data_IF_946838688709
#
_entry.id   IF_946838688709
#
_cell.length_a   1.000
_cell.length_b   1.000
_cell.length_c   1.000
_cell.angle_alpha   90.00
_cell.angle_beta   90.00
_cell.angle_gamma   90.00
#
_symmetry.space_group_name_H-M   'P 1'
#
loop_
_entity.id
_entity.type
_entity.pdbx_description
1 polymer ?
#
# COMPACT_ATOMS: atom_id res chain seq x y z
N UNK A 1 11.19 -10.60 24.36
CA UNK A 1 10.76 -12.39 23.59
C UNK A 1 11.97 -12.30 22.05
N UNK A 2 12.49 -13.34 21.60
CA UNK A 2 13.15 -13.09 20.68
C UNK A 2 12.46 -13.25 19.20
N UNK A 3 13.33 -13.10 18.11
CA UNK A 3 12.15 -13.38 16.52
C UNK A 3 12.17 -15.00 16.64
N UNK A 4 12.93 -15.68 16.97
CA UNK A 4 13.32 -17.48 17.29
C UNK A 4 12.25 -17.82 17.95
N UNK A 5 11.57 -16.89 19.30
CA UNK A 5 10.15 -17.19 19.92
C UNK A 5 9.03 -17.63 19.06
N UNK A 6 8.78 -16.72 18.07
CA UNK A 6 7.68 -16.24 17.47
C UNK A 6 7.10 -17.95 16.78
N UNK A 7 5.51 -18.07 16.55
CA UNK A 7 5.36 -19.28 16.42
C UNK A 7 4.71 -18.35 14.49
N UNK A 8 5.46 -19.14 13.26
CA UNK A 8 6.04 -19.16 11.99
C UNK A 8 4.44 -19.54 11.45
N UNK A 9 4.13 -18.54 10.05
CA UNK A 9 4.49 -17.55 9.73
C UNK A 9 4.05 -16.83 10.55
N UNK A 10 5.07 -15.76 10.36
CA UNK A 10 5.13 -14.46 11.26
C UNK A 10 5.94 -13.11 10.84
N UNK A 11 4.61 -12.13 10.48
CA UNK A 11 5.21 -10.85 10.00
C UNK A 11 6.07 -9.98 10.44
N UNK A 12 7.21 -9.53 9.86
CA UNK A 12 8.87 -9.13 10.53
C UNK A 12 8.55 -7.75 10.07
N UNK A 13 8.99 -6.84 10.66
CA UNK A 13 9.53 -5.03 10.14
C UNK A 13 10.30 -4.48 11.20
N UNK A 14 11.57 -4.73 10.37
CA UNK A 14 12.84 -4.08 10.73
C UNK A 14 12.82 -2.81 10.95
N UNK A 15 12.48 -2.44 12.03
CA UNK A 15 12.62 -0.47 12.63
C UNK A 15 13.21 0.32 11.91
N UNK A 16 14.56 0.03 12.03
CA UNK A 16 15.67 0.88 11.34
C UNK A 16 15.49 1.05 9.74
N UNK A 17 15.17 0.03 8.88
CA UNK A 17 14.46 0.55 7.67
C UNK A 17 13.44 1.34 7.47
N UNK A 18 11.99 0.66 7.95
CA UNK A 18 10.91 1.48 8.65
C UNK A 18 11.39 2.94 8.83
N UNK A 19 12.03 3.62 10.02
CA UNK A 19 12.27 4.65 10.14
C UNK A 19 12.57 5.30 9.33
N UNK A 20 13.93 4.70 8.46
CA UNK A 20 14.80 5.62 7.49
C UNK A 20 14.15 6.10 6.25
N UNK A 21 12.97 4.64 6.16
CA UNK A 21 11.69 4.66 4.86
C UNK A 21 11.40 5.86 4.59
N UNK A 22 10.23 6.17 6.45
CA UNK A 22 9.46 7.16 6.88
C UNK A 22 10.02 8.67 6.46
N UNK A 23 11.42 8.71 6.71
CA UNK A 23 12.27 9.75 7.09
C UNK A 23 12.72 9.96 5.84
N UNK A 24 12.89 9.51 4.91
CA UNK A 24 13.75 9.57 3.80
C UNK A 24 12.38 10.25 2.39
N UNK A 25 11.11 9.24 2.38
CA UNK A 25 10.08 9.95 1.90
C UNK A 25 9.37 11.42 2.68
N UNK A 26 9.34 11.70 3.82
CA UNK A 26 8.95 12.68 4.67
C UNK A 26 9.59 14.13 4.30
N UNK A 27 11.10 13.84 3.94
CA UNK A 27 12.02 14.46 3.44
C UNK A 27 11.74 15.29 1.63
N UNK A 28 11.24 13.67 1.16
CA UNK A 28 11.14 14.24 -0.31
C UNK A 28 9.68 14.82 -0.62
N UNK A 29 8.88 14.31 0.48
CA UNK A 29 7.43 15.09 0.21
C UNK A 29 6.87 15.57 1.44
N UNK A 30 6.99 16.83 2.13
CA UNK A 30 6.91 17.15 3.56
C UNK A 30 5.33 17.48 3.37
N UNK A 31 5.14 16.88 5.16
CA UNK A 31 3.56 17.63 5.10
C UNK A 31 2.74 17.17 4.14
N UNK A 32 1.76 18.07 4.39
CA UNK A 32 0.39 17.84 3.09
C UNK A 32 0.77 17.46 1.45
N UNK A 33 1.94 17.23 1.01
CA UNK A 33 2.47 17.17 -0.54
C UNK A 33 2.66 15.40 -0.49
N UNK A 34 2.35 14.93 0.84
CA UNK A 34 2.08 13.26 0.66
C UNK A 34 0.71 13.29 1.89
N UNK A 35 0.21 12.23 1.21
CA UNK A 35 -1.27 12.01 1.21
C UNK A 35 -1.03 10.42 2.14
N UNK A 36 -0.25 9.66 3.02
CA UNK A 36 0.24 8.38 2.68
C UNK A 36 -1.12 7.25 3.15
N UNK A 37 -0.74 6.20 2.44
CA UNK A 37 -2.15 5.01 1.92
C UNK A 37 -1.97 4.22 2.45
N UNK A 38 -2.94 3.91 3.77
CA UNK A 38 -3.03 2.97 4.37
C UNK A 38 -3.10 1.48 4.07
N UNK A 39 -3.44 1.47 2.78
CA UNK A 39 -4.08 0.17 2.35
C UNK A 39 -2.87 -0.97 2.56
N UNK A 40 -1.49 -0.32 2.30
CA UNK A 40 -0.11 -1.12 2.11
C UNK A 40 -0.03 -1.39 3.59
N UNK A 41 -0.28 -1.06 4.68
CA UNK A 41 0.01 -1.47 6.02
C UNK A 41 -1.32 -1.91 6.94
N UNK A 42 -2.56 -1.23 6.48
CA UNK A 42 -3.66 -1.84 7.60
C UNK A 42 -3.51 -1.21 9.08
N UNK A 43 -2.52 -0.72 9.16
CA UNK A 43 -1.81 -0.78 10.69
C UNK A 43 -1.74 1.24 11.17
N UNK A 44 -2.94 1.13 12.46
CA UNK A 44 -2.95 2.77 12.54
C UNK A 44 -1.98 3.37 13.02
N UNK A 45 -1.25 2.34 14.20
CA UNK A 45 -0.22 2.50 14.90
C UNK A 45 1.24 3.10 14.04
N UNK A 46 1.50 2.41 12.81
CA UNK A 46 2.25 2.87 11.40
C UNK A 46 1.70 4.11 11.02
N UNK A 47 0.66 4.63 10.82
CA UNK A 47 -0.29 5.37 10.16
C UNK A 47 -0.09 6.85 11.93
N UNK A 48 0.33 6.70 12.98
CA UNK A 48 0.84 7.11 13.73
C UNK A 48 1.92 8.08 13.59
N UNK A 49 2.88 6.57 13.70
CA UNK A 49 4.25 7.43 13.09
C UNK A 49 4.40 7.99 11.99
N UNK A 50 3.41 7.84 10.64
CA UNK A 50 3.37 9.12 9.37
C UNK A 50 3.45 9.95 10.10
N UNK A 51 2.20 10.19 10.88
CA UNK A 51 1.33 11.36 11.20
C UNK A 51 2.43 12.36 12.69
N UNK A 52 3.93 11.46 13.33
CA UNK A 52 4.61 12.23 14.17
C UNK A 52 5.67 12.49 13.12
N UNK A 53 5.75 12.50 12.27
CA UNK A 53 6.69 13.07 10.63
C UNK A 53 5.64 13.75 9.77
N UNK A 54 4.41 14.25 10.62
CA UNK A 54 4.47 15.82 9.92
C UNK A 54 2.98 15.44 9.05
N UNK A 55 2.59 14.06 8.76
CA UNK A 55 1.48 13.63 7.44
C UNK A 55 0.30 13.79 7.91
N UNK A 56 -0.57 14.84 8.54
CA UNK A 56 -1.56 14.54 8.75
C UNK A 56 -3.18 14.24 8.08
N UNK A 57 -2.97 13.91 6.83
CA UNK A 57 -3.99 13.58 6.11
C UNK A 57 -3.75 11.93 5.29
N UNK A 58 -4.57 11.33 5.17
CA UNK A 58 -4.67 9.93 4.61
C UNK A 58 -5.65 9.51 3.69
N UNK A 59 -4.86 8.48 2.98
CA UNK A 59 -5.38 7.82 1.80
C UNK A 59 -6.08 6.35 2.36
N UNK A 60 -7.34 6.13 2.19
CA UNK A 60 -7.70 4.83 2.17
C UNK A 60 -8.79 4.33 1.05
N UNK A 61 -8.08 2.92 1.07
CA UNK A 61 -9.28 2.23 -0.23
C UNK A 61 -10.74 1.52 0.15
N UNK A 62 -10.96 1.65 1.61
CA UNK A 62 -11.98 1.11 2.18
C UNK A 62 -12.98 1.95 3.42
N UNK A 63 -14.19 1.61 3.30
CA UNK A 63 -14.74 2.41 4.37
C UNK A 63 -14.44 2.05 5.97
N UNK A 64 -13.82 0.55 6.16
CA UNK A 64 -13.30 -0.18 7.59
C UNK A 64 -11.98 1.06 7.78
N UNK A 65 -11.42 1.02 6.53
CA UNK A 65 -10.08 1.75 6.98
C UNK A 65 -10.64 3.08 7.44
N UNK A 66 -11.36 3.68 6.75
CA UNK A 66 -11.55 5.42 7.05
C UNK A 66 -12.62 5.45 8.48
N UNK A 67 -12.97 4.94 8.88
CA UNK A 67 -13.75 4.68 10.44
C UNK A 67 -12.30 4.15 11.39
N UNK A 68 -11.26 3.04 11.03
CA UNK A 68 -10.61 3.07 11.98
C UNK A 68 -9.72 3.97 11.73
N UNK A 69 -9.07 4.94 10.96
CA UNK A 69 -8.23 5.93 10.98
C UNK A 69 -9.08 7.15 11.84
N UNK A 70 -10.46 7.41 11.62
CA UNK A 70 -10.93 8.26 12.44
C UNK A 70 -11.22 7.46 14.28
N UNK A 71 -11.47 7.07 14.59
CA UNK A 71 -11.34 6.31 15.82
C UNK A 71 -10.21 6.20 16.42
N UNK A 72 -9.16 6.29 15.56
CA UNK A 72 -7.30 6.12 15.91
C UNK A 72 -7.18 7.46 16.27
N UNK A 73 -7.76 8.79 16.14
CA UNK A 73 -7.88 9.88 16.42
C UNK A 73 -7.17 10.69 15.03
N UNK A 74 -7.37 9.70 14.16
CA UNK A 74 -6.17 10.28 12.79
C UNK A 74 -7.17 10.84 11.40
N UNK A 75 -8.50 11.43 11.99
CA UNK A 75 -9.49 11.75 10.96
C UNK A 75 -9.18 13.37 10.68
N UNK A 76 -8.56 13.86 10.68
CA UNK A 76 -8.19 15.59 10.52
C UNK A 76 -8.20 15.68 9.03
N UNK A 77 -8.40 14.66 8.10
CA UNK A 77 -8.74 14.80 6.48
C UNK A 77 -8.29 13.14 6.08
N UNK A 78 -9.08 12.70 5.74
CA UNK A 78 -9.12 11.34 4.92
C UNK A 78 -9.69 11.65 3.53
N UNK A 79 -9.41 10.53 2.76
CA UNK A 79 -9.21 10.34 1.29
C UNK A 79 -10.12 9.30 1.56
N UNK A 80 -11.22 8.75 0.88
CA UNK A 80 -11.40 7.43 0.45
C UNK A 80 -11.44 7.67 -1.00
N UNK A 81 -10.02 6.96 -1.44
CA UNK A 81 -9.84 6.78 -2.79
C UNK A 81 -10.05 5.63 -3.40
N UNK A 82 -11.43 5.64 -3.83
CA UNK A 82 -11.96 4.76 -4.30
C UNK A 82 -14.06 4.93 -4.29
N UNK A 83 -14.53 4.06 -5.32
CA UNK A 83 -15.82 4.31 -5.68
C UNK A 83 -17.21 3.97 -4.31
N UNK A 84 -17.65 4.58 -3.90
CA UNK A 84 -18.85 4.10 -3.27
C UNK A 84 -20.20 4.22 -3.57
N UNK A 85 -21.05 3.06 -3.44
CA UNK A 85 -22.62 3.33 -3.25
C UNK A 85 -23.58 3.39 -2.81
N UNK A 86 -22.62 3.70 -1.34
CA UNK A 86 -23.14 3.93 0.17
C UNK A 86 -22.49 4.60 1.25
N UNK A 87 -22.23 5.19 0.97
CA UNK A 87 -21.84 6.53 2.02
C UNK A 87 -21.80 7.08 3.26
N UNK A 88 -23.16 6.51 3.80
CA UNK A 88 -23.81 6.31 4.67
C UNK A 88 -22.79 6.35 6.24
N UNK A 89 -22.31 5.34 5.99
CA UNK A 89 -21.54 4.92 7.15
C UNK A 89 -20.11 6.29 7.03
N UNK A 90 -19.35 6.60 6.08
CA UNK A 90 -19.03 7.89 6.15
C UNK A 90 -19.52 9.38 6.57
N UNK A 91 -20.48 9.78 6.00
CA UNK A 91 -21.23 10.90 7.00
C UNK A 91 -21.31 11.12 8.42
N UNK A 92 -21.64 10.11 8.57
CA UNK A 92 -21.70 9.89 10.16
C UNK A 92 -20.46 9.73 11.11
N UNK A 93 -19.34 9.91 10.24
CA UNK A 93 -18.20 10.25 11.17
C UNK A 93 -17.93 11.84 11.68
N UNK A 94 -17.45 11.30 13.11
CA UNK A 94 -16.71 12.79 13.39
C UNK A 94 -14.99 12.85 12.91
N UNK A 95 -15.35 12.94 11.79
CA UNK A 95 -13.72 13.39 10.87
C UNK A 95 -14.17 14.20 9.62
N UNK A 96 -13.46 14.44 9.17
CA UNK A 96 -13.47 15.32 7.57
C UNK A 96 -12.79 14.41 6.77
N UNK A 97 -14.24 13.43 5.70
CA UNK A 97 -14.20 12.83 5.04
C UNK A 97 -14.32 12.88 3.19
N UNK A 98 -13.24 13.07 2.78
CA UNK A 98 -13.56 12.96 1.11
C UNK A 98 -13.52 11.97 0.54
N UNK A 99 -14.55 11.89 -0.29
CA UNK A 99 -14.82 10.67 -1.31
C UNK A 99 -14.74 11.13 -2.81
N UNK A 100 -14.01 9.82 -3.46
CA UNK A 100 -14.07 9.63 -4.69
C UNK A 100 -15.39 9.22 -5.28
N UNK A 101 -15.85 10.26 -6.64
CA UNK A 101 -16.84 10.58 -7.34
C UNK A 101 -16.70 10.20 -9.01
N UNK A 102 -17.17 9.18 -9.65
CA UNK A 102 -16.61 9.04 -10.94
C UNK A 102 -18.14 9.42 -12.36
N UNK A 103 -19.12 9.31 -11.40
CA UNK A 103 -20.30 8.95 -12.25
C UNK A 103 -21.33 9.41 -11.30
N UNK A 104 -22.96 9.82 -12.10
CA UNK A 104 -24.25 10.37 -11.16
C UNK A 104 -24.64 9.20 -9.93
N UNK A 105 -23.93 8.22 -9.95
CA UNK A 105 -24.39 7.01 -9.29
C UNK A 105 -23.58 7.15 -8.15
N UNK A 106 -22.39 7.49 -7.95
CA UNK A 106 -21.29 8.03 -7.08
C UNK A 106 -21.81 9.25 -6.30
N UNK A 107 -22.07 9.91 -6.95
CA UNK A 107 -22.33 11.52 -6.48
C UNK A 107 -23.48 11.48 -5.60
N UNK A 108 -24.57 10.79 -6.58
CA UNK A 108 -25.85 10.22 -5.23
C UNK A 108 -25.72 9.81 -4.11
N UNK A 109 -24.22 8.64 -4.08
CA UNK A 109 -24.55 7.96 -2.83
C UNK A 109 -23.10 9.13 -1.91
N UNK A 110 -22.56 9.63 -2.30
CA UNK A 110 -22.10 11.28 -1.37
C UNK A 110 -23.05 11.78 -0.74
N UNK A 111 -24.40 12.50 -1.87
CA UNK A 111 -25.19 13.02 -1.12
C UNK A 111 -26.22 12.49 -0.29
N UNK A 112 -26.58 11.31 -0.48
CA UNK A 112 -27.48 10.48 0.13
C UNK A 112 -26.95 9.76 1.62
N UNK A 113 -25.60 9.70 1.65
CA UNK A 113 -24.73 9.59 2.71
C UNK A 113 -24.50 10.76 3.57
N UNK A 114 -24.82 11.81 3.63
CA UNK A 114 -24.26 12.83 4.16
C UNK A 114 -22.93 13.51 4.01
N UNK A 115 -22.11 12.98 3.08
CA UNK A 115 -20.86 13.47 2.63
C UNK A 115 -20.72 15.02 2.38
N UNK A 116 -19.72 15.82 2.81
CA UNK A 116 -19.62 16.84 2.69
C UNK A 116 -18.56 17.07 1.16
N UNK A 117 -17.37 16.19 1.55
CA UNK A 117 -16.49 16.65 0.26
C UNK A 117 -16.34 15.60 -0.72
N UNK A 118 -16.26 16.10 -2.20
CA UNK A 118 -16.02 15.18 -2.94
C UNK A 118 -14.41 15.39 -3.68
N UNK A 119 -13.67 14.23 -4.12
CA UNK A 119 -12.30 14.11 -5.55
C UNK A 119 -13.31 13.61 -6.94
N UNK A 120 -13.10 14.53 -7.90
CA UNK A 120 -13.38 13.78 -9.25
C UNK A 120 -12.39 13.04 -9.40
N UNK A 121 -12.82 11.54 -9.83
CA UNK A 121 -11.75 10.88 -9.97
C UNK A 121 -11.85 10.67 -11.44
N UNK A 122 -10.23 10.74 -12.31
CA UNK A 122 -10.37 10.65 -13.63
C UNK A 122 -9.53 9.95 -13.91
N UNK A 123 -10.06 9.36 -15.00
CA UNK A 123 -9.27 7.81 -15.60
C UNK A 123 -7.84 8.46 -16.78
N UNK A 124 -6.81 8.85 -15.99
CA UNK A 124 -5.47 8.89 -16.43
C UNK A 124 -5.28 7.95 -17.44
N UNK A 125 -5.61 6.71 -17.94
CA UNK A 125 -4.83 5.93 -18.81
C UNK A 125 -4.71 4.22 -18.20
N UNK A 126 -4.92 3.90 -16.75
CA UNK A 126 -5.35 2.70 -16.01
C UNK A 126 -6.66 2.09 -16.19
N UNK A 127 -7.27 1.41 -16.87
CA UNK A 127 -8.87 1.32 -17.03
C UNK A 127 -9.44 0.21 -15.73
N UNK A 128 -9.67 1.17 -14.90
CA UNK A 128 -9.90 0.57 -13.62
C UNK A 128 -10.96 1.06 -12.97
N UNK A 129 -10.96 2.46 -12.46
CA UNK A 129 -11.86 3.72 -12.53
C UNK A 129 -11.71 4.91 -12.84
N UNK A 130 -12.61 5.83 -12.86
CA UNK A 130 -12.86 7.47 -13.10
C UNK A 130 -13.30 7.48 -14.19
N UNK A 131 -13.68 8.96 -14.53
CA UNK A 131 -14.63 9.61 -15.25
C UNK A 131 -13.64 9.69 -16.37
N UNK A 132 -14.09 9.68 -17.76
CA UNK A 132 -13.20 10.47 -19.18
C UNK A 132 -12.95 11.93 -18.48
N UNK A 133 -11.84 12.64 -18.82
CA UNK A 133 -11.27 13.65 -18.56
C UNK A 133 -12.07 14.37 -18.66
N UNK A 134 -12.70 14.55 -20.04
CA UNK A 134 -13.69 15.81 -20.93
C UNK A 134 -15.21 15.62 -20.45
N UNK A 135 -15.64 14.87 -19.61
CA UNK A 135 -17.02 15.05 -18.54
C UNK A 135 -16.40 15.37 -17.13
N UNK A 136 -15.25 15.40 -16.75
CA UNK A 136 -14.74 15.40 -15.09
C UNK A 136 -15.60 17.17 -14.98
N UNK A 137 -15.27 18.20 -15.59
CA UNK A 137 -15.81 19.19 -15.05
C UNK A 137 -17.24 19.35 -14.90
N UNK A 138 -17.99 18.46 -16.02
CA UNK A 138 -20.03 18.57 -15.55
C UNK A 138 -20.36 17.75 -14.52
N UNK A 139 -19.58 16.75 -13.90
CA UNK A 139 -19.87 16.09 -12.86
C UNK A 139 -19.50 16.42 -12.01
N UNK A 140 -18.46 17.53 -11.99
CA UNK A 140 -18.03 18.60 -10.60
C UNK A 140 -19.46 19.47 -10.23
N UNK A 141 -20.21 20.11 -11.85
CA UNK A 141 -21.10 21.45 -11.49
C UNK A 141 -21.99 20.60 -10.95
N UNK A 142 -22.44 19.38 -11.43
CA UNK A 142 -23.49 18.58 -10.93
C UNK A 142 -23.65 18.07 -9.80
N UNK A 143 -22.32 17.81 -9.12
CA UNK A 143 -22.05 17.87 -7.61
C UNK A 143 -22.15 19.42 -6.91
N UNK A 144 -21.75 20.17 -7.29
CA UNK A 144 -22.15 21.66 -6.58
C UNK A 144 -23.37 22.10 -6.55
N UNK A 145 -23.90 21.65 -7.19
CA UNK A 145 -25.21 21.98 -7.84
C UNK A 145 -25.99 21.24 -6.28
N UNK A 146 -25.62 19.95 -6.16
CA UNK A 146 -25.99 19.00 -5.07
C UNK A 146 -25.48 19.45 -4.03
N UNK A 147 -25.14 20.50 -3.62
CA UNK A 147 -24.65 20.91 -2.30
C UNK A 147 -23.50 20.66 -1.95
N UNK A 148 -22.64 19.54 -2.39
CA UNK A 148 -21.35 19.45 -2.37
C UNK A 148 -19.93 19.73 -2.60
N UNK A 149 -18.62 19.78 -1.55
CA UNK A 149 -17.85 20.96 -1.98
C UNK A 149 -16.68 19.76 -2.74
N UNK A 150 -16.42 20.00 -3.96
CA UNK A 150 -15.44 19.86 -4.98
C UNK A 150 -13.95 20.30 -4.73
N UNK A 151 -13.75 19.22 -4.38
CA UNK A 151 -12.00 19.53 -3.72
C UNK A 151 -11.02 19.62 -4.88
N UNK A 152 -11.70 19.10 -6.27
CA UNK A 152 -10.78 18.86 -7.38
C UNK A 152 -10.76 17.30 -7.80
N UNK A 153 -9.96 17.21 -8.19
CA UNK A 153 -9.32 15.81 -9.09
C UNK A 153 -7.82 14.68 -8.05
N UNK A 154 -8.63 13.42 -8.64
CA UNK A 154 -7.96 12.56 -8.50
C UNK A 154 -7.74 11.79 -9.41
N UNK A 155 -6.70 11.28 -9.58
CA UNK A 155 -5.97 9.99 -11.03
C UNK A 155 -4.78 9.74 -10.71
N UNK A 156 -4.95 7.99 -10.95
CA UNK A 156 -4.13 6.98 -10.47
C UNK A 156 -3.15 6.52 -11.03
N UNK A 157 -2.02 6.40 -12.10
CA UNK A 157 -1.37 5.78 -12.78
C UNK A 157 -0.63 4.92 -12.39
N UNK A 158 -1.61 4.01 -11.74
CA UNK A 158 -0.81 2.45 -11.06
C UNK A 158 -0.30 1.36 -11.93
N UNK A 159 -0.45 1.25 -13.44
CA UNK A 159 0.10 0.97 -14.61
C UNK A 159 1.28 0.88 -14.54
N UNK A 160 1.85 2.28 -13.84
CA UNK A 160 3.20 2.96 -14.35
C UNK A 160 4.52 2.36 -13.02
N UNK A 161 3.95 1.75 -11.83
CA UNK A 161 4.17 1.61 -10.51
C UNK A 161 5.76 0.68 -10.62
N UNK A 162 5.86 -0.14 -11.35
CA UNK A 162 7.08 -1.25 -11.07
C UNK A 162 7.59 -1.12 -12.88
N UNK A 163 7.12 -0.10 -13.35
CA UNK A 163 7.68 0.48 -14.57
C UNK A 163 8.77 0.27 -14.77
N UNK A 164 10.35 -0.65 -15.37
CA UNK A 164 11.74 -0.70 -14.78
C UNK A 164 12.64 0.59 -15.55
N UNK A 165 12.13 0.64 -16.61
CA UNK A 165 12.96 2.18 -17.43
C UNK A 165 12.13 3.00 -17.05
N UNK A 166 13.36 4.14 -16.04
CA UNK A 166 12.54 5.79 -15.45
C UNK A 166 12.54 6.33 -16.29
N UNK A 167 13.11 6.01 -17.22
CA UNK A 167 12.64 7.46 -18.57
C UNK A 167 11.41 7.47 -19.26
N UNK A 168 10.88 6.04 -19.82
CA UNK A 168 10.03 5.67 -20.01
C UNK A 168 8.98 5.95 -18.96
N UNK A 169 9.09 5.52 -17.85
CA UNK A 169 8.25 5.50 -16.33
C UNK A 169 7.93 7.77 -16.35
N UNK A 170 8.95 8.07 -16.54
CA UNK A 170 8.28 9.64 -16.29
C UNK A 170 8.04 9.97 -17.64
N UNK A 171 7.90 9.44 -18.97
CA UNK A 171 7.06 9.91 -19.94
C UNK A 171 6.16 9.87 -19.54
N UNK A 172 5.32 8.74 -19.21
CA UNK A 172 4.44 8.10 -19.55
C UNK A 172 3.23 8.44 -17.84
N UNK A 173 3.98 9.04 -16.73
CA UNK A 173 3.71 9.41 -15.73
C UNK A 173 3.16 11.06 -16.43
N UNK A 174 4.12 11.31 -16.64
CA UNK A 174 3.95 13.35 -17.61
C UNK A 174 2.40 13.12 -18.54
N UNK A 175 2.73 12.04 -19.35
CA UNK A 175 1.33 12.23 -19.90
C UNK A 175 -0.18 11.44 -19.15
N UNK A 176 0.23 11.01 -18.25
CA UNK A 176 -0.87 10.81 -17.11
C UNK A 176 -1.85 12.08 -16.36
N UNK A 177 -0.77 13.02 -16.08
CA UNK A 177 -0.72 13.57 -15.24
C UNK A 177 -1.25 15.04 -16.08
N UNK A 178 -1.02 15.16 -17.68
CA UNK A 178 -1.09 16.25 -18.51
C UNK A 178 -2.96 15.93 -18.26
N UNK A 179 -3.38 14.49 -18.70
CA UNK A 179 -5.05 14.68 -18.45
C UNK A 179 -6.01 14.49 -17.32
N UNK A 180 -4.83 14.33 -16.26
CA UNK A 180 -5.35 14.64 -14.78
C UNK A 180 -5.70 16.03 -14.43
N UNK A 181 -4.10 17.55 -14.90
CA UNK A 181 -4.23 18.34 -15.20
C UNK A 181 -5.45 19.40 -16.28
N UNK A 182 -5.51 18.61 -17.12
CA UNK A 182 -6.58 19.32 -17.97
C UNK A 182 -7.83 18.62 -17.08
N UNK A 183 -8.83 17.73 -16.71
CA UNK A 183 -9.65 17.70 -16.35
C UNK A 183 -9.68 18.82 -14.79
N UNK A 184 -8.45 18.68 -14.24
CA UNK A 184 -8.77 19.60 -13.19
C UNK A 184 -8.80 21.28 -13.54
N UNK A 185 -8.61 22.12 -15.08
CA UNK A 185 -8.86 23.14 -15.56
C UNK A 185 -10.51 23.12 -15.27
N UNK A 186 -10.97 22.22 -16.11
CA UNK A 186 -12.23 22.17 -15.77
C UNK A 186 -13.25 22.26 -14.77
N UNK A 187 -13.00 21.49 -14.17
CA UNK A 187 -12.99 20.73 -12.49
C UNK A 187 -12.81 22.11 -11.08
N UNK A 188 -11.69 22.63 -11.13
CA UNK A 188 -11.53 23.63 -10.52
C UNK A 188 -10.76 22.90 -9.04
N UNK A 189 -11.09 23.59 -8.00
CA UNK A 189 -10.52 23.25 -6.46
C UNK A 189 -9.35 23.24 -5.90
N UNK A 190 -8.70 22.65 -4.64
CA UNK A 190 -6.81 23.04 -4.20
C UNK A 190 -6.02 21.88 -4.15
N UNK A 191 -7.14 20.48 -4.65
CA UNK A 191 -6.76 19.33 -4.64
C UNK A 191 -6.47 18.57 -6.21
N UNK A 192 -5.34 18.34 -6.64
CA UNK A 192 -5.11 17.27 -7.54
C UNK A 192 -4.46 16.18 -6.79
N UNK A 193 -4.85 15.20 -6.90
CA UNK A 193 -4.35 13.68 -5.78
C UNK A 193 -4.07 12.41 -6.63
N UNK A 194 -3.21 11.93 -6.61
CA UNK A 194 -2.24 10.75 -7.40
C UNK A 194 -0.82 10.09 -6.65
N UNK A 195 -0.43 8.99 -7.79
CA UNK A 195 1.20 8.81 -7.39
C UNK A 195 0.77 7.64 -6.79
N UNK A 196 2.15 7.09 -6.78
CA UNK A 196 2.38 6.68 -5.56
C UNK A 196 3.82 6.22 -5.35
N UNK A 197 4.24 4.75 -5.12
CA UNK A 197 5.70 4.40 -4.22
C UNK A 197 6.45 4.85 -5.71
N UNK A 198 5.73 3.96 -6.74
CA UNK A 198 6.88 3.85 -8.18
C UNK A 198 7.24 5.28 -8.86
N UNK A 199 5.89 6.67 -8.60
CA UNK A 199 6.12 7.42 -9.40
C UNK A 199 6.37 8.88 -8.50
N UNK A 200 6.93 8.48 -7.27
CA UNK A 200 6.95 9.61 -5.85
C UNK A 200 7.70 10.77 -6.59
N UNK A 201 9.00 10.20 -7.32
CA UNK A 201 10.02 10.87 -7.06
C UNK A 201 10.19 11.86 -8.74
N UNK A 202 9.36 11.75 -9.66
CA UNK A 202 8.61 11.81 -10.69
C UNK A 202 7.82 12.48 -11.36
N UNK A 203 6.38 12.23 -10.53
CA UNK A 203 5.42 13.30 -10.14
C UNK A 203 4.84 14.67 -9.84
N UNK A 204 5.40 15.52 -10.52
CA UNK A 204 5.68 16.86 -9.94
C UNK A 204 4.38 17.61 -10.05
N UNK A 205 3.19 17.07 -10.66
CA UNK A 205 2.40 17.58 -11.06
C UNK A 205 1.15 17.64 -10.13
N UNK A 206 0.44 16.61 -9.16
CA UNK A 206 -0.14 16.32 -8.40
C UNK A 206 0.42 17.46 -7.19
N UNK A 207 -1.00 18.01 -6.36
CA UNK A 207 -0.68 18.71 -4.93
C UNK A 207 -0.09 17.80 -3.90
N UNK A 208 -0.56 16.73 -4.06
CA UNK A 208 -0.16 15.48 -2.95
C UNK A 208 -0.38 14.25 -3.29
N UNK A 209 0.75 13.42 -3.12
CA UNK A 209 0.72 11.84 -3.47
C UNK A 209 0.25 11.34 -2.53
N UNK A 210 0.00 9.72 -2.96
CA UNK A 210 -0.86 8.79 -2.05
C UNK A 210 -0.15 7.35 -1.98
N UNK A 211 1.25 7.94 -1.60
CA UNK A 211 2.17 6.38 -1.96
C UNK A 211 2.20 5.72 -0.75
N UNK A 212 2.16 4.45 -0.18
CA UNK A 212 1.85 3.79 0.80
C UNK A 212 3.33 2.48 0.76
N UNK A 213 3.41 2.41 -0.16
CA UNK A 213 4.00 0.52 -0.68
C UNK A 213 5.42 1.11 0.37
N UNK A 214 5.96 2.37 0.09
CA UNK A 214 7.57 2.82 0.50
C UNK A 214 7.59 2.41 1.70
N UNK A 215 6.83 2.39 3.02
CA UNK A 215 6.98 2.08 3.91
C UNK A 215 7.81 0.98 4.72
N UNK A 216 7.51 -0.04 3.92
CA UNK A 216 7.50 -1.52 3.83
C UNK A 216 7.97 -2.01 3.12
N UNK A 217 8.82 -1.63 1.79
CA UNK A 217 8.90 -2.29 0.45
C UNK A 217 8.01 -3.82 0.79
N UNK A 218 8.75 -4.41 -1.04
CA UNK A 218 8.57 -5.36 -1.58
C UNK A 218 9.68 -5.75 -2.44
N UNK A 219 10.21 -7.25 -2.91
CA UNK A 219 10.67 -7.43 -4.19
C UNK A 219 10.87 -6.80 -5.28
N UNK A 220 8.98 -6.35 -5.73
CA UNK A 220 8.93 -5.58 -6.76
C UNK A 220 8.97 -4.38 -6.98
N UNK A 221 8.85 -3.71 -5.69
CA UNK A 221 9.78 -2.05 -5.53
C UNK A 221 11.39 -2.31 -5.98
N UNK A 222 11.48 -3.25 -4.95
CA UNK A 222 13.08 -2.95 -5.17
C UNK A 222 13.72 -3.34 -6.27
N UNK A 223 13.27 -4.46 -7.30
CA UNK A 223 13.40 -4.58 -8.65
C UNK A 223 13.53 -3.32 -9.53
N UNK A 224 12.58 -2.36 -8.70
CA UNK A 224 12.14 -1.21 -9.84
C UNK A 224 13.27 -0.54 -9.46
N UNK A 225 14.27 -0.67 -8.50
CA UNK A 225 15.40 0.58 -8.17
C UNK A 225 15.16 1.88 -7.37
N UNK A 226 13.96 1.37 -6.26
CA UNK A 226 13.63 2.55 -6.14
C UNK A 226 14.02 2.49 -4.52
N UNK A 227 14.58 4.01 -4.00
CA UNK A 227 15.84 4.00 -2.86
C UNK A 227 15.53 3.73 -1.46
N UNK A 228 14.06 3.09 -1.19
CA UNK A 228 13.81 2.81 0.20
C UNK A 228 13.90 1.18 0.34
N UNK A 229 14.37 1.03 1.32
CA UNK A 229 14.94 -0.44 1.94
C UNK A 229 13.64 -1.14 2.09
N UNK A 230 13.75 -2.86 2.19
CA UNK A 230 13.09 -3.66 2.13
C UNK A 230 12.77 -3.75 3.82
N UNK A 231 11.75 -3.38 4.55
CA UNK A 231 11.60 -3.39 6.10
C UNK A 231 10.78 -4.57 6.74
N UNK A 232 9.56 -4.85 5.18
CA UNK A 232 9.04 -6.08 5.55
C UNK A 232 9.41 -7.58 5.29
N UNK A 233 9.71 -8.32 6.06
CA UNK A 233 9.74 -9.78 5.94
C UNK A 233 8.83 -10.59 6.97
N UNK A 234 8.42 -11.90 6.54
CA UNK A 234 8.63 -13.06 6.96
C UNK A 234 9.67 -13.92 7.66
N UNK A 235 9.40 -14.15 8.63
CA UNK A 235 9.87 -15.32 9.31
C UNK A 235 8.87 -16.75 9.13
N UNK A 236 10.23 -17.66 8.68
CA UNK A 236 9.47 -19.19 8.33
C UNK A 236 10.39 -20.30 9.20
N UNK A 237 9.51 -21.68 9.18
CA UNK A 237 9.97 -22.39 9.82
C UNK A 237 10.33 -23.72 8.47
N UNK A 238 11.79 -24.04 8.61
CA UNK A 238 11.72 -25.60 7.37
C UNK A 238 11.61 -26.43 8.12
N UNK A 239 10.25 -27.25 7.32
CA UNK A 239 9.42 -28.30 8.11
C UNK A 239 9.82 -29.71 7.64
N UNK A 240 10.44 -29.49 6.04
CA UNK A 240 11.39 -30.72 5.27
C UNK A 240 12.58 -30.34 4.39
N UNK A 241 13.48 -31.47 4.84
CA UNK A 241 14.69 -30.95 3.59
C UNK A 241 14.86 -32.48 2.90
N UNK A 242 14.99 -32.42 1.55
CA UNK A 242 15.34 -33.43 0.88
C UNK A 242 16.76 -33.52 0.67
N UNK A 243 17.84 -34.97 0.57
CA UNK A 243 18.67 -34.41 0.46
C UNK A 243 18.75 -35.09 -1.92
N UNK A 244 19.99 -34.65 -2.40
CA UNK A 244 19.52 -35.25 -3.86
C UNK A 244 19.61 -36.74 -3.75
N UNK A 245 19.10 -37.03 -4.84
CA UNK A 245 18.80 -38.45 -5.24
C UNK A 245 18.08 -38.56 -6.69
N UNK A 246 19.73 -39.24 -7.47
CA UNK A 246 19.22 -39.54 -8.71
C UNK A 246 19.57 -38.05 -9.52
N UNK A 247 18.25 -37.96 -10.57
CA UNK A 247 18.27 -36.92 -11.39
C UNK A 247 17.88 -35.17 -10.04
N UNK A 248 16.83 -35.71 -8.86
CA UNK A 248 16.47 -34.68 -7.89
C UNK A 248 17.52 -33.83 -7.48
N UNK A 249 17.57 -32.79 -7.57
CA UNK A 249 18.16 -31.98 -6.12
C UNK A 249 17.80 -31.90 -5.38
N UNK A 250 18.35 -31.66 -3.99
CA UNK A 250 18.20 -31.15 -2.96
C UNK A 250 17.84 -30.30 -2.59
N UNK A 251 16.38 -30.01 -1.84
CA UNK A 251 15.55 -29.01 -1.54
C UNK A 251 15.02 -29.01 -0.13
N UNK A 252 14.30 -27.66 0.18
CA UNK A 252 13.69 -27.54 1.45
C UNK A 252 12.47 -26.71 1.31
N UNK A 253 11.66 -27.28 2.29
CA UNK A 253 9.85 -26.56 2.29
C UNK A 253 9.88 -26.09 3.52
N UNK A 254 9.74 -24.56 3.31
CA UNK A 254 9.48 -23.71 4.22
C UNK A 254 7.99 -23.62 4.79
N UNK A 255 7.51 -23.28 6.18
CA UNK A 255 6.27 -23.12 6.13
C UNK A 255 4.83 -21.81 6.23
N UNK A 256 5.65 -21.52 4.34
CA UNK A 256 5.18 -19.94 4.67
C UNK A 256 4.63 -20.27 3.09
N UNK A 257 3.06 -20.07 2.74
CA UNK A 257 2.47 -20.05 1.45
C UNK A 257 1.74 -19.20 1.29
N UNK A 258 0.69 -19.42 0.25
CA UNK A 258 -0.29 -18.69 -0.48
C UNK A 258 -1.39 -17.93 0.47
N UNK A 259 -1.35 -18.49 1.66
CA UNK A 259 -2.24 -18.02 3.01
C UNK A 259 -1.85 -17.10 3.78
N UNK A 260 -0.12 -16.52 3.73
CA UNK A 260 0.81 -15.76 4.05
C UNK A 260 1.22 -14.59 3.30
N UNK A 261 1.11 -14.97 1.70
CA UNK A 261 1.96 -14.01 1.21
C UNK A 261 1.20 -14.04 -0.06
N UNK A 262 0.76 -12.59 -0.15
CA UNK A 262 0.40 -12.24 -1.81
C UNK A 262 1.55 -12.47 -3.12
N UNK A 263 0.56 -12.79 -4.38
CA UNK A 263 1.50 -13.71 -5.29
C UNK A 263 1.23 -12.75 -6.47
N UNK A 264 0.64 -12.00 -6.96
CA UNK A 264 -0.11 -11.31 -7.61
C UNK A 264 1.27 -10.64 -8.70
N UNK A 265 2.20 -10.39 -7.91
CA UNK A 265 3.78 -9.69 -8.47
C UNK A 265 4.58 -11.18 -8.26
N UNK A 266 4.33 -12.32 -8.58
CA UNK A 266 5.29 -13.49 -8.71
C UNK A 266 5.64 -14.21 -7.44
N UNK A 267 6.72 -15.25 -7.15
CA UNK A 267 7.42 -16.07 -6.47
C UNK A 267 7.69 -14.79 -5.31
N UNK A 268 8.03 -15.00 -4.00
CA UNK A 268 8.56 -14.77 -2.73
C UNK A 268 9.61 -14.94 -2.97
N UNK A 269 10.97 -14.13 -2.04
CA UNK A 269 12.19 -14.73 -2.28
C UNK A 269 12.32 -15.02 -1.10
N UNK A 270 13.43 -16.28 -1.25
CA UNK A 270 14.05 -17.08 0.58
C UNK A 270 15.49 -16.43 0.69
N UNK A 271 15.54 -15.95 1.45
CA UNK A 271 17.67 -15.65 1.75
C UNK A 271 18.34 -16.84 1.60
N UNK A 272 19.10 -16.75 1.02
CA UNK A 272 19.98 -17.81 0.70
C UNK A 272 19.61 -18.81 0.10
N UNK A 273 18.16 -18.98 -0.95
CA UNK A 273 17.98 -20.11 -1.76
C UNK A 273 17.16 -19.47 -3.05
N UNK A 274 16.98 -20.62 -3.48
CA UNK A 274 16.06 -20.35 -5.19
C UNK A 274 14.39 -20.77 -4.87
N UNK A 275 13.94 -20.15 -4.80
CA UNK A 275 12.46 -20.58 -4.67
C UNK A 275 11.84 -21.37 -6.10
N UNK A 276 11.42 -22.56 -5.78
CA UNK A 276 10.71 -23.33 -7.07
C UNK A 276 9.52 -23.06 -7.45
N UNK A 277 8.51 -22.99 -6.69
CA UNK A 277 7.11 -22.85 -6.11
C UNK A 277 6.61 -22.99 -4.77
N UNK A 278 5.58 -21.87 -4.49
CA UNK A 278 4.77 -21.57 -3.56
C UNK A 278 3.37 -22.05 -3.91
N UNK A 279 2.83 -22.83 -2.49
CA UNK A 279 1.53 -23.47 -2.08
C UNK A 279 0.99 -22.96 -0.94
N UNK A 280 -0.23 -23.38 -0.57
CA UNK A 280 -1.08 -23.13 -0.12
C UNK A 280 -0.61 -22.59 1.25
N UNK A 281 0.33 -23.63 1.81
CA UNK A 281 1.42 -23.65 3.83
C UNK A 281 2.85 -23.58 3.44
N UNK A 282 3.17 -23.72 1.56
CA UNK A 282 4.21 -24.14 1.69
C UNK A 282 5.12 -23.24 0.61
N UNK A 283 6.27 -23.15 0.70
CA UNK A 283 7.55 -22.39 -0.34
C UNK A 283 8.46 -23.68 -0.31
N UNK A 284 8.58 -23.94 -1.34
CA UNK A 284 9.36 -25.33 -1.88
C UNK A 284 10.65 -24.45 -2.25
N UNK A 285 11.88 -24.55 -2.17
CA UNK A 285 12.97 -23.91 -2.75
C UNK A 285 14.25 -24.79 -2.68
N UNK A 286 15.47 -24.23 -3.46
CA UNK A 286 16.60 -25.16 -3.54
C UNK A 286 17.41 -24.19 -2.75
N UNK A 287 18.17 -24.93 -1.47
CA UNK A 287 18.87 -24.03 -0.67
C UNK A 287 20.33 -23.76 -0.55
N UNK A 288 20.59 -22.64 -1.48
CA UNK A 288 22.41 -21.88 -1.63
C UNK A 288 23.54 -22.95 -0.47
N UNK A 289 23.07 -23.61 0.74
CA UNK A 289 23.81 -24.15 1.90
C UNK A 289 22.58 -24.61 2.68
N UNK A 290 23.13 -25.95 3.11
CA UNK A 290 22.60 -26.58 3.72
C UNK A 290 21.57 -26.29 4.91
N UNK A 291 20.34 -26.05 4.70
CA UNK A 291 19.52 -26.22 6.25
C UNK A 291 19.06 -27.61 6.67
N UNK A 292 18.82 -27.59 7.61
CA UNK A 292 17.69 -28.63 8.71
C UNK A 292 16.58 -28.25 8.65
N UNK A 293 15.57 -29.68 9.01
CA UNK A 293 14.42 -29.05 9.78
C UNK A 293 14.68 -28.26 10.99
N UNK A 294 13.50 -27.54 11.28
CA UNK A 294 13.98 -26.90 12.36
C UNK A 294 14.38 -25.55 12.16
N UNK A 295 15.21 -25.28 11.06
CA UNK A 295 16.16 -23.89 10.79
C UNK A 295 14.76 -22.59 10.84
N UNK A 296 15.15 -21.65 11.36
CA UNK A 296 14.45 -20.48 10.59
C UNK A 296 14.94 -19.66 9.53
N UNK A 297 14.22 -19.37 8.48
CA UNK A 297 14.77 -18.86 7.32
C UNK A 297 13.76 -17.69 7.18
N UNK A 298 14.12 -16.41 6.12
CA UNK A 298 13.86 -15.27 5.94
C UNK A 298 12.90 -14.94 4.73
N UNK A 299 11.93 -14.91 4.77
CA UNK A 299 11.18 -14.83 3.11
C UNK A 299 10.70 -13.49 3.09
N UNK A 300 11.00 -12.98 1.83
CA UNK A 300 10.34 -11.03 1.46
C UNK A 300 9.64 -11.46 0.71
N UNK A 301 8.35 -10.98 0.96
CA UNK A 301 7.26 -10.99 -0.46
C UNK A 301 7.38 -10.13 -1.45
N UNK A 302 6.36 -10.76 -2.17
CA UNK A 302 6.65 -10.24 -3.85
C UNK A 302 5.60 -8.61 -3.95
N UNK A 303 4.64 -8.35 -3.19
CA UNK A 303 3.63 -7.68 -2.44
C UNK A 303 3.55 -7.28 -1.14
N UNK A 304 3.77 -6.27 -0.79
CA UNK A 304 3.08 -5.41 0.89
C UNK A 304 1.75 -5.90 1.11
N UNK A 305 0.92 -5.51 0.10
CA UNK A 305 -0.66 -4.77 0.28
C UNK A 305 -1.30 -6.63 0.09
N UNK A 306 -1.49 -6.77 -0.31
CA UNK A 306 -2.02 -8.75 -0.29
C UNK A 306 -1.94 -9.62 0.64
N UNK A 307 0.23 -9.27 1.23
CA UNK A 307 0.35 -9.73 2.09
C UNK A 307 0.09 -9.79 3.71
N UNK A 308 -0.01 -8.00 3.77
CA UNK A 308 0.02 -7.93 5.17
C UNK A 308 -2.27 -7.92 5.39
N UNK A 309 -3.01 -8.05 4.09
CA UNK A 309 -4.10 -8.55 4.39
C UNK A 309 -4.43 -9.92 5.38
N UNK A 310 -2.86 -10.62 5.28
CA UNK A 310 -3.36 -11.83 5.48
C UNK A 310 -2.91 -12.51 6.99
N UNK A 311 -2.44 -11.15 7.84
CA UNK A 311 -1.69 -11.20 9.18
C UNK A 311 -2.26 -10.15 9.72
N UNK A 312 -2.76 -10.89 10.79
CA UNK A 312 -3.26 -10.03 12.31
C UNK A 312 -2.87 -9.29 13.11
N UNK A 313 -1.31 -9.40 13.16
CA UNK A 313 -0.22 -9.09 13.40
C UNK A 313 1.20 -8.68 13.26
N UNK A 314 1.40 -7.68 13.10
CA UNK A 314 3.19 -7.29 12.71
C UNK A 314 4.07 -6.93 13.78
N UNK A 315 5.21 -7.88 13.51
CA UNK A 315 6.00 -7.48 15.13
C UNK A 315 7.40 -6.81 14.84
N UNK A 316 7.42 -5.97 15.63
CA UNK A 316 8.97 -4.67 15.19
C UNK A 316 10.09 -5.36 15.75
N UNK A 317 10.61 -5.35 14.82
CA UNK A 317 12.48 -5.76 15.61
C UNK A 317 13.67 -4.79 14.90
N UNK A 318 14.59 -5.44 15.38
CA UNK A 318 16.04 -4.65 14.89
C UNK A 318 16.78 -5.73 14.50
N UNK A 319 16.62 -5.83 13.52
CA UNK A 319 17.34 -7.24 12.84
C UNK A 319 16.50 -8.58 12.50
N UNK A 320 16.35 -9.25 11.57
CA UNK A 320 15.79 -9.86 11.87
C UNK A 320 15.86 -11.96 12.01
N UNK A 321 17.20 -11.75 12.48
CA UNK A 321 18.66 -12.90 13.00
C UNK A 321 17.18 -13.34 14.25
N UNK A 322 17.08 -14.58 14.45
CA UNK A 322 16.22 -15.41 15.33
C UNK A 322 16.49 -14.94 16.76
N UNK A 323 17.83 -14.47 17.04
CA UNK A 323 18.35 -14.04 18.02
C UNK A 323 17.83 -12.44 18.25
N UNK A 324 17.55 -11.65 17.45
CA UNK A 324 17.11 -10.56 17.55
C UNK A 324 16.03 -10.04 18.57
N UNK A 325 15.44 -9.45 19.23
CA UNK A 325 14.88 -8.71 19.72
C UNK A 325 13.58 -8.34 19.07
N UNK A 326 12.18 -9.04 19.26
CA UNK A 326 11.40 -8.22 19.70
C UNK A 326 10.59 -6.67 19.64
N UNK A 327 10.48 -5.91 19.50
CA UNK A 327 10.74 -4.53 20.27
C UNK A 327 9.06 -4.54 20.83
N UNK A 328 8.23 -4.67 19.90
CA UNK A 328 6.96 -4.30 19.85
C UNK A 328 6.18 -5.17 19.01
N UNK A 329 4.61 -4.91 19.65
CA UNK A 329 3.60 -5.84 18.14
C UNK A 329 2.13 -5.09 17.76
N UNK A 330 2.05 -4.73 16.69
CA UNK A 330 1.43 -3.82 16.24
C UNK A 330 -0.03 -4.55 15.49
N UNK A 331 -1.21 -3.97 15.68
CA UNK A 331 -2.08 -5.01 15.05
C UNK A 331 -2.21 -4.64 13.99
N UNK A 332 -2.90 -5.53 12.68
CA UNK A 332 -3.11 -4.68 11.38
C UNK A 332 -4.41 -4.95 11.57
N UNK A 333 -5.11 -3.64 12.08
CA UNK A 333 -6.29 -3.62 12.80
C UNK A 333 -7.51 -2.48 11.44
N UNK A 334 -6.59 -2.37 10.54
CA UNK A 334 -7.48 -2.36 9.31
C UNK A 334 -8.12 -2.90 8.19
N UNK A 335 -8.15 -4.26 8.86
CA UNK A 335 -8.27 -5.41 7.90
C UNK A 335 -9.57 -6.21 8.10
N UNK A 336 -10.02 -6.67 6.89
CA UNK A 336 -11.18 -7.22 6.87
C UNK A 336 -12.76 -6.17 6.54
N UNK A 337 -12.89 -6.27 5.55
CA UNK A 337 -13.96 -5.29 5.04
C UNK A 337 -14.95 -5.69 3.92
#
# INVERSE_FOLDING_TARGET
MRVGDLTTPALLVDVDALDANLADMSAALPGSKLRPHVKAHKTTALAARQADGGHTGFTCATIREVEGMAKAGLGQDLLLANEVLDARRLGALDARVTVAIDSPSTLRAAVDGGVREVLVDVNVGLPRCGIAPDRAGRLADDARAAGLTVRGVMGYEGHLMMLADPVERARLTEECMGRLLAAHADVGGDVVSGGGTGTYAMNTWVTELQAGSYALMDTAYTAAGLPFRQALTLLSTVVSTTDAAGEMPAFAVADVGLKSLGMDHGNPTVQGGHVWFCSDEHTTFGPERRVSVGDRVTVLPAHVDPTIALHERMHLVRGTDPDAEVLDTWAVDLRGW
#
